data_IF_553003876773
#
_entry.id   IF_553003876773
#
_cell.length_a   1.000
_cell.length_b   1.000
_cell.length_c   1.000
_cell.angle_alpha   90.00
_cell.angle_beta   90.00
_cell.angle_gamma   90.00
#
_symmetry.space_group_name_H-M   'P 1'
#
loop_
_entity.id
_entity.type
_entity.pdbx_description
1 polymer ?
#
# COMPACT_ATOMS: atom_id res chain seq x y z
N UNK A 1 22.61 -15.11 -24.10
CA UNK A 1 23.21 -14.74 -22.51
C UNK A 1 21.99 -16.23 -21.85
N UNK A 2 22.87 -16.66 -20.84
CA UNK A 2 22.10 -18.04 -20.13
C UNK A 2 20.85 -17.51 -19.64
N UNK A 3 19.46 -18.01 -20.09
CA UNK A 3 18.00 -17.68 -19.50
C UNK A 3 18.39 -18.22 -18.01
N UNK A 4 18.09 -16.98 -16.99
CA UNK A 4 18.07 -16.97 -15.82
C UNK A 4 16.99 -18.14 -15.40
N UNK A 5 17.41 -19.33 -15.48
CA UNK A 5 16.15 -20.37 -14.46
C UNK A 5 15.19 -19.52 -14.71
N UNK A 6 13.86 -20.17 -14.76
CA UNK A 6 12.48 -19.66 -14.06
C UNK A 6 12.22 -20.10 -13.22
N UNK A 7 12.30 -19.52 -11.97
CA UNK A 7 11.86 -19.37 -10.65
C UNK A 7 10.56 -19.00 -10.20
N UNK A 8 9.96 -19.64 -9.55
CA UNK A 8 8.55 -18.87 -8.91
C UNK A 8 8.88 -17.26 -8.21
N UNK A 9 10.21 -16.93 -7.91
CA UNK A 9 10.22 -15.24 -7.38
C UNK A 9 10.27 -14.34 -8.95
N UNK A 10 11.10 -15.00 -9.65
CA UNK A 10 10.92 -14.32 -10.98
C UNK A 10 9.75 -14.60 -11.63
N UNK A 11 8.98 -15.78 -11.55
CA UNK A 11 7.63 -15.77 -12.21
C UNK A 11 6.60 -14.60 -11.73
N UNK A 12 6.74 -14.39 -10.49
CA UNK A 12 6.06 -13.37 -9.31
C UNK A 12 6.49 -11.69 -9.81
N UNK A 13 7.44 -11.74 -10.05
CA UNK A 13 8.18 -10.43 -10.10
C UNK A 13 7.89 -9.70 -11.34
N UNK A 14 7.71 -10.79 -12.67
CA UNK A 14 7.65 -10.57 -14.31
C UNK A 14 6.16 -9.97 -14.17
N UNK A 15 5.07 -11.17 -13.57
CA UNK A 15 3.65 -10.75 -13.28
C UNK A 15 3.19 -9.47 -12.69
N UNK A 16 3.77 -9.31 -11.59
CA UNK A 16 3.67 -8.15 -10.78
C UNK A 16 4.02 -6.72 -11.64
N UNK A 17 5.42 -6.62 -12.77
CA UNK A 17 5.49 -5.58 -13.83
C UNK A 17 4.49 -5.52 -14.66
N UNK A 18 4.01 -6.88 -14.73
CA UNK A 18 2.72 -6.77 -15.68
C UNK A 18 1.37 -6.45 -14.98
N UNK A 19 1.06 -6.66 -13.98
CA UNK A 19 -0.36 -5.88 -13.57
C UNK A 19 -0.60 -4.11 -13.62
N UNK A 20 0.87 -3.81 -13.50
CA UNK A 20 1.27 -2.50 -13.66
C UNK A 20 0.80 -1.79 -14.84
N UNK A 21 1.00 -2.70 -15.89
CA UNK A 21 1.20 -2.37 -17.05
C UNK A 21 -0.51 -2.38 -17.87
N UNK A 22 -0.97 -3.28 -16.88
CA UNK A 22 -2.49 -4.24 -17.85
C UNK A 22 -3.83 -4.34 -17.33
N UNK A 23 -3.10 -3.87 -15.59
CA UNK A 23 -4.31 -4.16 -14.50
C UNK A 23 -4.43 -5.95 -14.07
N UNK A 24 -4.87 -6.02 -12.96
CA UNK A 24 -5.05 -6.83 -12.51
C UNK A 24 -6.10 -7.78 -13.25
N UNK A 25 -6.75 -7.29 -13.64
CA UNK A 25 -7.98 -7.91 -14.42
C UNK A 25 -7.77 -8.77 -15.66
N UNK A 26 -6.35 -7.63 -16.18
CA UNK A 26 -5.52 -8.12 -17.80
C UNK A 26 -4.61 -9.21 -17.70
N UNK A 27 -4.40 -9.80 -16.80
CA UNK A 27 -3.45 -10.52 -16.06
C UNK A 27 -3.80 -12.05 -16.94
N UNK A 28 -3.08 -12.43 -17.40
CA UNK A 28 -3.26 -13.67 -18.03
C UNK A 28 -1.80 -14.97 -17.94
N UNK A 29 -1.85 -16.14 -17.94
CA UNK A 29 -0.75 -16.87 -18.11
C UNK A 29 -0.36 -17.01 -19.35
N UNK A 30 -1.08 -16.67 -20.23
CA UNK A 30 -0.61 -16.60 -21.44
C UNK A 30 0.16 -15.49 -22.13
N UNK A 31 -0.51 -14.22 -21.43
CA UNK A 31 0.91 -12.96 -21.62
C UNK A 31 1.66 -12.85 -21.09
N UNK A 32 2.22 -13.56 -19.32
CA UNK A 32 3.10 -13.54 -18.62
C UNK A 32 4.11 -14.68 -19.40
N UNK A 33 3.28 -15.89 -20.12
CA UNK A 33 4.67 -16.89 -21.12
C UNK A 33 5.38 -15.97 -22.22
N UNK A 34 4.40 -15.06 -22.62
CA UNK A 34 4.71 -14.10 -23.85
C UNK A 34 6.16 -13.32 -23.47
N UNK A 35 5.77 -12.45 -22.55
CA UNK A 35 6.57 -11.80 -21.63
C UNK A 35 8.13 -12.34 -21.06
N UNK A 36 7.68 -13.62 -20.52
CA UNK A 36 9.37 -14.25 -19.91
C UNK A 36 9.80 -15.09 -20.91
N UNK A 37 9.14 -15.05 -22.58
CA UNK A 37 9.52 -15.91 -23.68
C UNK A 37 9.57 -17.20 -23.11
N UNK A 38 8.78 -17.72 -22.76
CA UNK A 38 8.32 -19.25 -22.28
C UNK A 38 6.93 -20.18 -22.77
N UNK A 39 7.35 -21.17 -22.61
CA UNK A 39 5.42 -21.62 -23.30
C UNK A 39 4.70 -21.73 -21.83
N UNK A 40 3.40 -21.32 -22.05
CA UNK A 40 2.47 -21.59 -20.72
C UNK A 40 2.56 -22.06 -19.64
N UNK A 41 2.68 -23.60 -19.80
CA UNK A 41 3.15 -25.13 -19.43
C UNK A 41 4.09 -24.83 -18.74
N UNK A 42 5.11 -24.17 -18.66
CA UNK A 42 6.33 -24.21 -17.95
C UNK A 42 6.29 -22.90 -16.64
N UNK A 43 5.40 -22.21 -16.95
CA UNK A 43 4.96 -21.42 -15.79
C UNK A 43 4.32 -22.17 -14.54
N UNK A 44 3.72 -22.72 -14.94
CA UNK A 44 2.84 -24.43 -13.80
C UNK A 44 3.55 -24.74 -12.89
N UNK A 45 4.90 -25.05 -13.23
CA UNK A 45 5.83 -26.00 -12.24
C UNK A 45 5.95 -24.62 -11.12
N UNK A 46 6.05 -23.27 -11.34
CA UNK A 46 6.55 -22.44 -10.53
C UNK A 46 5.28 -21.72 -9.58
N UNK A 47 4.32 -21.87 -10.36
CA UNK A 47 2.76 -21.39 -9.62
C UNK A 47 1.75 -21.99 -9.98
N UNK A 48 0.62 -22.53 -9.49
CA UNK A 48 -0.53 -23.37 -9.35
C UNK A 48 -1.50 -23.26 -10.11
N UNK A 49 -1.70 -21.98 -10.30
CA UNK A 49 -2.96 -21.04 -11.07
C UNK A 49 -2.87 -20.16 -10.92
N UNK A 50 -3.89 -19.01 -11.58
CA UNK A 50 -3.98 -17.47 -11.80
C UNK A 50 -4.05 -16.74 -10.04
N UNK A 51 -5.02 -17.41 -9.95
CA UNK A 51 -4.77 -16.83 -8.41
C UNK A 51 -3.79 -17.07 -7.17
N UNK A 52 -3.42 -17.88 -7.07
CA UNK A 52 -2.11 -18.32 -6.71
C UNK A 52 -0.95 -17.71 -6.45
N UNK A 53 -0.51 -16.80 -7.88
CA UNK A 53 -0.08 -15.71 -9.01
C UNK A 53 -0.16 -14.20 -7.99
N UNK A 54 -1.79 -14.35 -8.37
CA UNK A 54 -1.88 -12.81 -7.81
C UNK A 54 -1.95 -12.47 -6.39
N UNK A 55 -2.12 -13.87 -5.72
CA UNK A 55 -1.58 -13.97 -3.89
C UNK A 55 -0.10 -13.61 -4.03
N UNK A 56 0.59 -14.27 -4.74
CA UNK A 56 2.17 -13.64 -4.39
C UNK A 56 2.36 -12.24 -4.66
N UNK A 57 1.27 -11.84 -5.86
CA UNK A 57 1.81 -10.37 -5.79
C UNK A 57 0.87 -9.67 -5.38
N UNK A 58 0.18 -10.02 -4.64
CA UNK A 58 -0.82 -9.00 -3.32
C UNK A 58 1.11 -9.35 -2.30
N UNK A 59 1.23 -10.86 -1.83
CA UNK A 59 2.84 -10.55 -0.87
C UNK A 59 3.36 -9.47 -1.46
N UNK A 60 4.52 -10.21 -2.34
CA UNK A 60 5.26 -8.64 -2.85
C UNK A 60 4.69 -7.34 -2.14
N UNK A 61 3.65 -7.14 -2.96
CA UNK A 61 3.04 -5.44 -2.74
C UNK A 61 3.09 -4.86 -1.42
N UNK A 62 2.58 -5.64 -0.76
CA UNK A 62 2.47 -5.55 0.54
C UNK A 62 3.90 -5.13 1.50
N UNK A 63 4.92 -6.61 1.37
CA UNK A 63 6.23 -6.37 1.71
C UNK A 63 6.94 -4.94 1.33
N UNK A 64 6.48 -4.26 -0.01
CA UNK A 64 7.33 -3.39 -1.11
C UNK A 64 6.49 -1.86 -0.04
N UNK A 65 5.49 -1.81 -0.33
CA UNK A 65 4.63 -0.81 0.66
C UNK A 65 4.96 -0.63 1.78
N UNK A 66 5.51 -1.79 2.60
CA UNK A 66 5.91 -1.23 4.35
C UNK A 66 7.25 -1.33 3.80
N UNK A 67 8.09 -1.66 3.19
CA UNK A 67 9.64 -0.84 3.10
C UNK A 67 9.54 0.35 2.75
N UNK A 68 8.41 0.73 1.83
CA UNK A 68 8.74 2.32 1.19
C UNK A 68 8.30 3.19 2.55
N UNK A 69 7.07 2.89 3.28
CA UNK A 69 6.63 3.30 4.46
C UNK A 69 7.70 3.60 5.51
N UNK A 70 8.04 2.36 6.17
CA UNK A 70 9.57 2.38 7.00
C UNK A 70 10.48 3.08 6.94
N UNK A 71 10.71 3.12 5.71
CA UNK A 71 12.17 3.82 5.32
C UNK A 71 11.76 5.41 4.97
N UNK A 72 10.62 5.60 5.12
CA UNK A 72 10.23 7.03 4.71
C UNK A 72 9.83 7.66 6.28
N UNK A 73 9.57 6.91 6.80
CA UNK A 73 9.35 7.36 8.15
C UNK A 73 10.33 7.21 9.35
N UNK A 74 11.74 6.62 9.13
CA UNK A 74 12.66 6.10 10.17
C UNK A 74 12.67 7.95 10.51
N UNK A 75 12.52 7.70 12.30
CA UNK A 75 13.12 8.97 13.22
C UNK A 75 12.07 9.89 13.30
N UNK A 76 11.31 10.10 12.34
CA UNK A 76 10.40 10.63 12.33
C UNK A 76 9.06 10.15 13.42
N UNK A 77 8.58 11.74 13.47
CA UNK A 77 6.98 11.56 14.97
C UNK A 77 5.95 12.78 14.38
N UNK A 78 4.89 12.89 14.75
CA UNK A 78 3.84 13.35 14.65
C UNK A 78 3.55 13.69 13.09
N UNK A 79 3.98 15.24 12.44
CA UNK A 79 3.30 15.82 11.58
C UNK A 79 4.36 14.89 10.57
N UNK A 80 5.69 14.93 10.69
CA UNK A 80 6.75 14.63 9.46
C UNK A 80 6.29 13.01 9.50
N UNK A 81 6.20 12.01 10.43
CA UNK A 81 5.94 10.86 10.03
C UNK A 81 4.96 10.70 9.21
N UNK A 82 3.71 11.52 9.32
CA UNK A 82 2.36 11.36 8.87
C UNK A 82 2.46 11.83 7.23
N UNK A 83 3.35 13.14 7.31
CA UNK A 83 3.21 13.64 5.54
C UNK A 83 4.21 12.40 4.98
N UNK A 84 5.39 12.12 5.40
CA UNK A 84 6.49 11.63 4.65
C UNK A 84 6.18 10.05 4.65
N UNK A 85 5.07 9.19 5.33
CA UNK A 85 4.75 7.79 5.10
C UNK A 85 3.32 8.11 4.23
N UNK A 86 2.96 9.29 4.32
CA UNK A 86 1.30 9.49 3.05
C UNK A 86 2.44 9.68 1.71
N UNK A 87 3.16 10.60 1.61
CA UNK A 87 4.10 10.67 0.58
C UNK A 87 4.81 9.37 -0.43
N UNK A 88 5.05 8.44 0.48
CA UNK A 88 5.75 6.83 0.11
C UNK A 88 4.58 5.94 -0.18
N UNK A 89 3.75 6.28 0.42
CA UNK A 89 2.40 5.73 0.06
C UNK A 89 1.78 6.29 -1.50
N UNK A 90 1.96 7.44 -1.75
CA UNK A 90 1.64 8.12 -3.09
C UNK A 90 2.43 7.45 -3.97
N UNK A 91 3.99 7.80 -3.67
CA UNK A 91 4.57 7.43 -4.75
C UNK A 91 4.68 6.11 -5.01
N UNK A 92 4.43 5.05 -4.12
CA UNK A 92 3.90 4.02 -4.31
C UNK A 92 3.09 3.41 -5.04
N UNK A 93 1.99 3.82 -4.87
CA UNK A 93 1.08 3.59 -5.30
C UNK A 93 0.88 4.04 -7.13
N UNK A 94 1.27 5.32 -7.42
CA UNK A 94 1.74 5.92 -9.07
C UNK A 94 2.22 5.25 -9.94
N UNK A 95 3.36 4.56 -9.18
CA UNK A 95 4.11 3.68 -9.53
C UNK A 95 4.11 2.46 -10.14
N UNK A 96 3.48 1.91 -8.99
CA UNK A 96 2.85 0.34 -8.91
C UNK A 96 1.51 0.37 -8.77
N UNK A 97 0.70 0.89 -10.07
CA UNK A 97 -1.05 0.60 -9.42
C UNK A 97 -1.86 -0.48 -9.78
N UNK A 98 -0.79 -1.77 -10.34
CA UNK A 98 -1.93 -2.74 -10.01
C UNK A 98 -0.95 -4.11 -9.20
N UNK A 99 -0.02 -3.70 -9.18
CA UNK A 99 0.47 -4.26 -7.33
C UNK A 99 -0.18 -4.06 -6.17
N UNK A 100 -0.85 -2.66 -6.02
CA UNK A 100 -1.11 -2.09 -5.12
C UNK A 100 -2.38 -2.33 -5.39
N UNK A 101 -2.97 -2.31 -5.71
CA UNK A 101 -4.36 -2.78 -6.04
C UNK A 101 -4.63 -4.59 -5.97
N UNK A 102 -3.57 -5.29 -6.05
CA UNK A 102 -3.46 -6.51 -5.92
C UNK A 102 -3.67 -7.04 -4.55
N UNK A 103 -2.44 -5.85 -3.78
CA UNK A 103 -2.40 -5.88 -2.18
C UNK A 103 -3.52 -5.64 -1.63
N UNK A 104 -4.57 -4.43 -1.66
CA UNK A 104 -5.40 -4.14 -1.08
C UNK A 104 -6.78 -4.69 -1.45
N UNK A 105 -6.86 -5.88 -2.83
CA UNK A 105 -7.88 -6.61 -2.94
C UNK A 105 -7.79 -8.12 -2.31
N UNK A 106 -6.58 -8.33 -1.90
CA UNK A 106 -6.39 -9.75 -1.10
C UNK A 106 -6.92 -10.02 0.03
N UNK A 107 -7.68 -11.20 0.27
CA UNK A 107 -7.74 -11.75 1.24
C UNK A 107 -7.25 -13.11 2.17
N UNK A 108 -7.01 -12.66 3.37
CA UNK A 108 -6.26 -13.86 3.99
C UNK A 108 -6.96 -15.06 4.00
N UNK A 109 -5.79 -16.25 4.24
CA UNK A 109 -6.43 -17.39 3.26
C UNK A 109 -6.67 -18.75 4.44
N UNK A 110 -5.45 -18.04 5.55
CA UNK A 110 -5.06 -19.09 6.96
C UNK A 110 -4.45 -18.20 7.60
N UNK A 111 -4.40 -18.86 8.84
CA UNK A 111 -3.59 -18.34 9.78
C UNK A 111 -1.93 -18.18 9.44
N UNK A 112 -1.74 -19.28 8.55
CA UNK A 112 -0.37 -19.79 8.13
C UNK A 112 0.27 -18.66 6.63
N UNK A 113 -0.78 -17.98 6.55
CA UNK A 113 -0.99 -17.21 4.92
C UNK A 113 0.20 -15.99 5.22
N UNK A 114 1.26 -15.77 4.07
CA UNK A 114 2.51 -15.13 4.12
C UNK A 114 1.85 -13.74 3.66
N UNK A 115 0.94 -13.07 3.12
CA UNK A 115 0.22 -12.13 3.60
C UNK A 115 0.00 -11.67 4.47
N UNK A 116 -0.16 -12.12 6.12
CA UNK A 116 -0.29 -11.91 7.12
C UNK A 116 0.64 -11.16 7.79
N UNK A 117 1.92 -11.41 7.95
CA UNK A 117 2.98 -10.60 8.59
C UNK A 117 3.48 -9.60 7.55
N UNK A 118 3.19 -9.38 6.23
CA UNK A 118 3.60 -8.84 5.22
C UNK A 118 2.56 -7.44 5.78
N UNK A 119 0.72 -6.98 5.50
CA UNK A 119 -0.27 -6.33 6.05
C UNK A 119 0.18 -6.30 7.51
N UNK A 120 0.81 -6.79 8.36
CA UNK A 120 1.05 -6.69 9.94
C UNK A 120 2.41 -5.56 9.53
N UNK A 121 3.18 -5.26 8.83
CA UNK A 121 4.31 -4.77 8.58
C UNK A 121 3.16 -3.16 8.31
N UNK A 122 2.66 -3.22 7.49
CA UNK A 122 2.28 -1.87 7.12
C UNK A 122 1.20 -1.29 7.94
N UNK A 123 0.36 -2.64 8.75
CA UNK A 123 -0.40 -1.67 10.20
C UNK A 123 0.46 -0.86 11.09
N UNK A 124 1.77 -1.42 11.16
CA UNK A 124 2.67 -1.38 12.20
C UNK A 124 3.17 0.42 12.11
N UNK A 125 3.34 0.44 11.00
CA UNK A 125 3.56 1.34 10.09
C UNK A 125 2.77 2.45 10.33
N UNK A 126 1.66 2.49 10.08
CA UNK A 126 0.21 3.22 10.07
C UNK A 126 0.02 3.60 11.71
N UNK A 127 0.23 2.42 12.64
CA UNK A 127 0.01 2.83 13.80
C UNK A 127 1.17 3.67 14.68
N UNK A 128 1.98 3.33 14.01
CA UNK A 128 3.35 4.40 14.28
C UNK A 128 3.02 5.91 14.21
N UNK A 129 2.68 5.60 12.84
CA UNK A 129 2.72 7.11 13.03
C UNK A 129 1.23 8.04 13.46
N UNK A 130 0.61 7.20 14.03
CA UNK A 130 -0.63 7.88 14.77
C UNK A 130 -0.35 7.86 16.49
N UNK A 131 1.16 7.48 16.85
CA UNK A 131 1.12 7.43 18.49
C UNK A 131 1.44 8.55 18.55
N UNK A 132 1.93 9.36 17.74
CA UNK A 132 2.58 10.99 18.13
C UNK A 132 1.53 11.91 18.24
N UNK A 133 0.34 11.43 18.12
CA UNK A 133 -0.92 12.33 17.98
C UNK A 133 -1.31 11.90 19.66
N UNK A 134 -0.99 10.73 20.26
CA UNK A 134 -1.50 10.26 21.68
C UNK A 134 -3.11 10.32 21.68
N UNK A 135 -3.55 9.72 20.69
CA UNK A 135 -4.95 9.93 20.08
C UNK A 135 -5.89 8.51 22.22
N UNK A 136 -7.04 8.96 22.07
CA UNK A 136 -7.31 8.15 23.06
C UNK A 136 -7.51 6.74 22.68
N UNK A 137 -7.65 5.30 23.35
CA UNK A 137 -7.73 4.33 22.42
C UNK A 137 -9.07 3.65 21.66
N UNK A 138 -10.01 4.15 22.40
CA UNK A 138 -11.49 4.16 21.39
C UNK A 138 -11.41 5.21 20.32
N UNK A 139 -10.48 6.04 20.13
CA UNK A 139 -10.27 6.48 18.91
C UNK A 139 -9.31 6.44 17.94
N UNK A 140 -8.36 5.43 18.00
CA UNK A 140 -6.97 4.95 17.36
C UNK A 140 -7.89 4.62 16.43
N UNK A 141 -8.49 3.54 15.99
CA UNK A 141 -9.25 2.50 14.97
C UNK A 141 -9.66 3.83 14.19
N UNK A 142 -10.42 4.42 14.73
CA UNK A 142 -11.04 5.58 14.00
C UNK A 142 -10.47 6.45 12.75
N UNK A 143 -9.00 6.76 13.48
CA UNK A 143 -8.35 7.43 13.10
C UNK A 143 -7.18 6.89 11.95
N UNK A 144 -6.62 5.68 12.04
CA UNK A 144 -6.61 4.83 11.80
C UNK A 144 -7.44 4.85 10.06
N UNK A 145 -8.40 4.08 10.30
CA UNK A 145 -9.50 4.06 9.11
C UNK A 145 -9.66 5.31 8.83
N UNK A 146 -9.71 6.73 8.93
CA UNK A 146 -9.73 7.67 8.25
C UNK A 146 -8.62 8.01 7.26
N UNK A 147 -7.29 8.03 8.11
CA UNK A 147 -6.30 8.18 7.34
C UNK A 147 -5.60 7.57 6.19
N UNK A 148 -6.15 6.20 6.51
CA UNK A 148 -5.97 5.33 5.70
C UNK A 148 -6.77 5.38 4.26
N UNK A 149 -7.94 5.48 4.63
CA UNK A 149 -8.90 5.84 3.68
C UNK A 149 -8.64 7.04 2.84
N UNK A 150 -8.56 8.45 3.20
CA UNK A 150 -7.92 9.81 3.00
C UNK A 150 -6.54 9.52 1.22
N UNK A 151 -5.37 8.60 2.19
CA UNK A 151 -4.64 8.60 1.38
C UNK A 151 -4.91 7.42 0.24
N UNK A 152 -5.24 6.30 0.32
CA UNK A 152 -5.58 5.29 -0.35
C UNK A 152 -6.97 6.05 -1.68
N UNK A 153 -7.91 6.90 -1.22
CA UNK A 153 -8.44 7.47 -1.95
C UNK A 153 -8.10 8.31 -2.52
N UNK A 154 -7.02 9.23 -2.17
CA UNK A 154 -6.42 10.19 -3.13
C UNK A 154 -5.42 9.56 -4.16
N UNK A 155 -4.90 8.58 -3.63
CA UNK A 155 -3.51 8.43 -4.43
C UNK A 155 -4.31 7.17 -5.42
N UNK A 156 -5.13 6.71 -5.08
CA UNK A 156 -5.89 5.44 -6.16
C UNK A 156 -6.73 6.51 -7.29
N UNK A 157 -7.31 7.57 -7.16
CA UNK A 157 -8.01 8.68 -7.93
C UNK A 157 -7.08 8.99 -8.98
N UNK A 158 -5.86 9.83 -8.45
CA UNK A 158 -5.04 10.04 -9.09
C UNK A 158 -4.32 9.25 -9.88
N UNK A 159 -3.65 8.27 -9.45
CA UNK A 159 -3.52 7.47 -10.62
C UNK A 159 -3.91 6.28 -11.64
N UNK A 160 -5.45 6.75 -11.45
CA UNK A 160 -6.42 6.33 -12.98
C UNK A 160 -6.70 7.76 -13.42
N UNK A 161 -6.02 9.21 -12.97
CA UNK A 161 -6.16 10.32 -13.75
C UNK A 161 -7.01 10.96 -12.94
N UNK A 162 -7.69 10.85 -12.28
CA UNK A 162 -9.53 11.28 -12.48
C UNK A 162 -9.46 12.93 -11.83
N UNK A 163 -8.27 13.38 -11.09
CA UNK A 163 -7.86 14.69 -10.86
C UNK A 163 -7.85 15.94 -12.01
N UNK A 164 -9.41 16.07 -12.99
CA UNK A 164 -9.10 16.98 -13.89
C UNK A 164 -9.24 18.53 -14.01
N UNK A 165 -9.40 18.45 -12.85
CA UNK A 165 -9.88 20.43 -12.59
C UNK A 165 -8.65 21.04 -12.42
N UNK A 166 -8.82 22.14 -12.89
CA UNK A 166 -7.71 23.49 -12.92
C UNK A 166 -6.96 23.53 -11.09
N UNK A 167 -5.84 22.62 -10.72
CA UNK A 167 -5.38 22.87 -9.47
C UNK A 167 -4.21 21.52 -9.05
N UNK A 168 -3.10 22.22 -8.33
CA UNK A 168 -1.69 20.89 -8.76
C UNK A 168 -2.07 20.58 -7.25
N UNK A 169 -2.10 19.18 -8.04
CA UNK A 169 -2.26 17.43 -6.85
C UNK A 169 -1.53 17.37 -5.87
N UNK A 170 -0.48 18.07 -5.93
CA UNK A 170 0.71 18.00 -5.05
C UNK A 170 0.26 19.39 -4.16
N UNK A 171 -0.17 20.26 -4.84
CA UNK A 171 -0.81 21.17 -3.43
C UNK A 171 -2.20 20.63 -2.70
N UNK A 172 -3.06 20.12 -3.42
CA UNK A 172 -4.21 19.21 -2.93
C UNK A 172 -3.49 18.12 -2.26
N UNK A 173 -2.70 17.74 -1.94
CA UNK A 173 -2.23 16.13 -1.50
C UNK A 173 -1.49 17.22 -0.19
N UNK A 174 -0.93 18.05 -0.40
CA UNK A 174 -0.26 18.75 0.82
C UNK A 174 -1.28 19.52 2.01
N UNK A 175 -2.49 20.07 1.62
CA UNK A 175 -3.69 20.58 1.67
C UNK A 175 -4.59 19.35 2.25
N UNK A 176 -4.35 18.27 2.23
CA UNK A 176 -5.21 17.21 2.65
C UNK A 176 -4.37 16.32 3.92
N UNK A 177 -2.79 16.39 3.60
CA UNK A 177 -1.89 15.80 4.99
C UNK A 177 -1.87 16.75 6.05
N UNK A 178 -2.02 18.48 5.67
CA UNK A 178 -2.37 18.82 6.96
C UNK A 178 -3.30 19.32 7.60
N UNK A 179 -4.80 19.18 6.71
CA UNK A 179 -5.92 18.93 7.27
C UNK A 179 -6.05 17.70 8.16
N UNK A 180 -5.44 16.78 8.26
CA UNK A 180 -5.53 15.48 8.80
C UNK A 180 -4.59 15.73 10.33
N UNK A 181 -3.44 16.50 9.77
CA UNK A 181 -2.79 16.21 10.91
C UNK A 181 -3.31 17.55 11.97
N UNK A 182 -3.64 18.71 11.28
CA UNK A 182 -5.02 19.56 12.42
C UNK A 182 -6.12 18.63 12.96
N UNK A 183 -6.60 17.82 12.60
CA UNK A 183 -7.81 17.28 12.88
C UNK A 183 -7.16 16.16 13.85
N UNK A 184 -6.53 15.10 13.80
CA UNK A 184 -5.69 14.48 14.71
C UNK A 184 -5.44 15.50 16.16
N UNK A 185 -4.37 16.10 16.01
CA UNK A 185 -4.13 17.04 16.97
C UNK A 185 -5.25 17.79 17.65
N UNK A 186 -6.52 18.25 17.41
CA UNK A 186 -7.27 18.67 18.00
C UNK A 186 -8.33 17.56 18.80
N UNK A 187 -8.12 16.70 17.81
CA UNK A 187 -8.65 15.66 18.86
C UNK A 187 -7.96 14.85 20.19
N UNK A 188 -6.51 15.71 20.06
CA UNK A 188 -5.76 15.28 21.76
C UNK A 188 -6.10 15.99 22.98
N UNK A 189 -6.12 17.74 22.03
CA UNK A 189 -6.96 19.03 23.10
C UNK A 189 -7.83 18.55 23.39
N UNK A 190 -8.73 17.84 22.99
CA UNK A 190 -10.03 17.75 23.68
C UNK A 190 -9.51 16.74 25.00
N UNK A 191 -8.80 15.57 24.61
CA UNK A 191 -8.83 14.65 26.11
C UNK A 191 -8.17 15.42 26.83
N UNK A 192 -7.06 16.56 26.82
CA UNK A 192 -6.02 17.15 27.88
C UNK A 192 -7.07 17.90 28.50
N UNK A 193 -8.19 18.83 28.19
CA UNK A 193 -8.99 19.75 28.63
C UNK A 193 -9.86 19.01 29.24
N UNK A 194 -10.38 17.79 28.98
CA UNK A 194 -11.37 17.30 29.93
C UNK A 194 -10.82 16.33 31.45
N UNK A 195 -9.36 15.85 30.57
CA UNK A 195 -8.68 15.40 32.21
C UNK A 195 -8.09 16.38 33.39
N UNK A 196 -7.83 18.18 32.54
CA UNK A 196 -7.68 18.79 33.59
C UNK A 196 -8.74 19.46 34.23
N UNK A 197 -10.15 18.82 34.25
CA UNK A 197 -11.37 19.26 34.63
C UNK A 197 -11.75 18.68 35.70
N UNK A 198 -11.14 17.20 35.72
CA UNK A 198 -11.43 16.60 36.76
C UNK A 198 -10.51 16.28 37.91
#
# INVERSE_FOLDING_TARGET
>A
MPRAGLTADSVTGAAADLVDEVGLDGLSMGLLAERLGVRAPSLYKHVTDKAALEHRIAVLAMHELADAIRDATQGLSGKDALVAGAQAMRTYVLAHPGRYAAGNAARLTGLDDPLLPAVDRVMTSWTAMLHGYRLEPAQQVHALRMMRSMMHGFASLEAIGSFQLDSDVDESFAWMTGFLDRGLTAATDHRNAAEART
#
